data_IF_294775275030
#
_entry.id   IF_294775275030
#
_cell.length_a   1.000
_cell.length_b   1.000
_cell.length_c   1.000
_cell.angle_alpha   90.00
_cell.angle_beta   90.00
_cell.angle_gamma   90.00
#
_symmetry.space_group_name_H-M   'P 1'
#
loop_
_entity.id
_entity.type
_entity.pdbx_description
1 polymer ?
#
# COMPACT_ATOMS: atom_id res chain seq x y z
N UNK A 1 0.13 18.35 16.26
CA UNK A 1 -0.12 17.17 15.38
C UNK A 1 -0.53 16.85 16.16
N UNK A 2 0.07 15.62 17.63
CA UNK A 2 0.00 14.26 17.86
C UNK A 2 -1.50 14.91 18.47
N UNK A 3 -1.79 15.77 19.09
CA UNK A 3 -3.00 16.23 19.91
C UNK A 3 -4.36 16.35 19.14
N UNK A 4 -3.77 16.59 17.84
CA UNK A 4 -5.37 16.66 17.22
C UNK A 4 -5.36 15.27 16.57
N UNK A 5 -4.35 14.03 16.37
CA UNK A 5 -4.68 12.67 16.09
C UNK A 5 -5.38 12.31 17.42
N UNK A 6 -4.86 12.50 18.57
CA UNK A 6 -5.36 12.01 19.35
C UNK A 6 -6.82 12.39 20.04
N UNK A 7 -7.57 13.57 19.31
CA UNK A 7 -8.30 13.92 19.27
C UNK A 7 -9.48 13.14 18.28
N UNK A 8 -9.04 12.61 17.05
CA UNK A 8 -9.32 12.30 16.00
C UNK A 8 -9.89 10.92 16.63
N UNK A 9 -9.28 10.53 17.68
CA UNK A 9 -8.77 8.86 18.36
C UNK A 9 -8.01 7.73 17.00
N UNK A 10 -7.83 8.24 16.20
CA UNK A 10 -7.14 7.42 15.14
C UNK A 10 -5.57 6.99 15.54
N UNK A 11 -5.09 7.08 16.80
CA UNK A 11 -4.14 6.63 17.42
C UNK A 11 -4.34 5.23 18.39
N UNK A 12 -3.38 4.36 18.55
CA UNK A 12 -3.31 2.97 19.33
C UNK A 12 -2.82 3.75 20.87
N UNK A 13 -3.63 3.38 22.09
CA UNK A 13 -3.04 3.55 23.20
C UNK A 13 -2.83 2.34 23.89
N UNK A 14 -3.31 1.27 23.10
CA UNK A 14 -3.26 -0.11 23.72
C UNK A 14 -2.10 -1.36 24.28
N UNK A 15 -0.93 -0.49 23.72
CA UNK A 15 0.40 -0.91 23.61
C UNK A 15 1.44 -0.11 24.49
N UNK A 16 1.19 0.45 25.08
CA UNK A 16 2.37 1.60 25.52
C UNK A 16 3.21 0.75 26.26
N UNK A 17 2.43 -0.44 26.57
CA UNK A 17 3.60 -0.93 27.73
C UNK A 17 4.58 -2.22 26.72
N UNK A 18 4.28 -2.47 25.28
CA UNK A 18 4.75 -3.01 24.09
C UNK A 18 4.44 -2.50 23.00
N UNK A 19 5.45 -1.31 23.04
CA UNK A 19 5.26 -0.37 21.66
C UNK A 19 5.92 -1.21 20.66
N UNK A 20 6.66 -2.01 20.27
CA UNK A 20 7.12 -2.79 19.39
C UNK A 20 5.93 -3.93 18.79
N UNK A 21 4.51 -3.91 19.58
CA UNK A 21 3.72 -4.58 19.09
C UNK A 21 2.19 -3.70 18.58
N UNK A 22 2.37 -2.22 18.52
CA UNK A 22 1.55 -1.20 18.51
C UNK A 22 1.00 -1.11 17.40
N UNK A 23 1.71 -1.05 15.88
CA UNK A 23 1.44 -0.95 14.64
C UNK A 23 1.51 -2.60 13.96
N UNK A 24 0.16 -2.44 13.62
CA UNK A 24 -0.59 -4.36 13.94
C UNK A 24 -1.47 -4.12 12.56
N UNK A 25 -1.54 -4.07 11.47
CA UNK A 25 -2.25 -3.65 9.90
C UNK A 25 -3.02 -5.30 10.19
N UNK A 26 -3.84 -4.67 9.91
CA UNK A 26 -4.69 -5.90 9.42
C UNK A 26 -5.45 -6.98 10.38
N UNK A 27 -4.76 -6.75 11.68
CA UNK A 27 -5.07 -7.60 12.93
C UNK A 27 -6.47 -7.25 13.47
N UNK A 28 -6.88 -8.64 14.00
CA UNK A 28 -8.69 -8.76 15.16
C UNK A 28 -8.43 -7.43 16.28
N UNK A 29 -7.00 -7.57 16.37
CA UNK A 29 -6.87 -6.32 17.33
C UNK A 29 -6.13 -4.82 16.98
N UNK A 30 -6.59 -4.71 15.83
CA UNK A 30 -6.07 -3.44 15.44
C UNK A 30 -6.77 -2.32 16.41
N UNK A 31 -6.47 -1.35 16.40
CA UNK A 31 -6.69 0.02 17.29
C UNK A 31 -6.25 1.46 17.03
N UNK A 32 -5.75 1.49 15.98
CA UNK A 32 -5.17 2.52 15.92
C UNK A 32 -3.93 2.61 15.16
N UNK A 33 -3.78 3.44 14.52
CA UNK A 33 -2.26 3.44 14.18
C UNK A 33 -0.79 3.98 15.19
N UNK A 34 0.47 3.57 14.95
CA UNK A 34 1.38 4.04 15.78
C UNK A 34 1.96 5.64 14.97
N UNK A 35 2.07 6.49 15.46
CA UNK A 35 2.96 7.30 14.44
C UNK A 35 4.04 7.25 14.45
N UNK A 36 4.41 7.44 12.85
CA UNK A 36 5.85 7.41 12.69
C UNK A 36 6.55 8.34 11.96
N UNK A 37 7.80 8.73 12.00
CA UNK A 37 8.38 9.92 10.97
C UNK A 37 9.24 9.64 9.88
N UNK A 38 10.06 9.98 9.16
CA UNK A 38 10.25 9.71 7.74
C UNK A 38 10.81 10.61 6.69
N UNK A 39 10.96 10.31 5.79
CA UNK A 39 11.81 10.80 4.30
C UNK A 39 11.70 9.68 3.24
N UNK A 40 11.05 10.18 1.92
CA UNK A 40 11.56 9.52 1.03
C UNK A 40 12.36 10.27 -0.59
N UNK A 41 12.80 9.81 -0.68
CA UNK A 41 13.42 11.02 -2.06
C UNK A 41 13.22 9.84 -3.03
N UNK A 42 13.18 10.31 -4.59
CA UNK A 42 12.90 9.50 -5.71
C UNK A 42 13.73 10.74 -6.93
N UNK A 43 15.17 10.29 -8.09
CA UNK A 43 15.21 11.10 -9.19
C UNK A 43 14.22 10.31 -9.62
N UNK A 44 13.87 10.89 -10.79
CA UNK A 44 12.22 10.54 -11.52
C UNK A 44 13.07 10.74 -13.32
N UNK A 45 13.31 9.93 -13.91
CA UNK A 45 13.67 10.65 -15.30
C UNK A 45 13.07 10.10 -16.54
N UNK A 46 13.41 10.74 -17.67
CA UNK A 46 12.72 10.21 -18.52
C UNK A 46 13.39 8.62 -18.78
N UNK A 47 13.08 7.80 -19.69
CA UNK A 47 13.83 6.35 -19.95
C UNK A 47 14.70 6.65 -20.51
N UNK A 48 15.20 7.23 -21.49
CA UNK A 48 15.88 7.25 -22.98
C UNK A 48 16.94 8.47 -22.24
N UNK A 49 16.80 9.19 -20.86
CA UNK A 49 17.82 10.35 -20.32
C UNK A 49 18.39 9.30 -19.57
N UNK A 50 17.66 8.29 -18.77
CA UNK A 50 18.06 7.19 -18.00
C UNK A 50 19.40 6.13 -18.71
N UNK A 51 18.80 6.04 -19.53
CA UNK A 51 19.69 4.92 -20.67
C UNK A 51 20.94 5.68 -20.90
N UNK A 52 21.35 6.86 -21.75
CA UNK A 52 21.86 7.66 -22.61
C UNK A 52 23.25 7.45 -21.16
N UNK A 53 22.52 8.04 -20.13
CA UNK A 53 24.02 8.32 -19.02
C UNK A 53 24.42 6.60 -18.40
N UNK A 54 23.72 5.91 -18.89
CA UNK A 54 23.90 4.55 -18.17
C UNK A 54 23.62 4.35 -16.76
N UNK A 55 22.49 5.12 -16.27
CA UNK A 55 21.88 5.13 -15.16
C UNK A 55 21.44 3.67 -14.46
N UNK A 56 21.44 3.54 -13.35
CA UNK A 56 20.96 2.31 -12.46
C UNK A 56 19.18 2.73 -12.18
N UNK A 57 18.79 1.87 -13.17
CA UNK A 57 17.11 2.20 -13.43
C UNK A 57 16.74 0.77 -12.36
N UNK A 58 15.73 1.25 -10.97
CA UNK A 58 15.27 0.59 -10.13
C UNK A 58 13.88 -0.11 -10.41
N UNK A 59 13.16 0.99 -11.24
CA UNK A 59 11.78 0.21 -11.44
C UNK A 59 11.41 1.46 -12.74
N UNK A 60 10.35 1.02 -13.28
CA UNK A 60 9.46 2.07 -14.00
C UNK A 60 8.14 2.30 -13.37
N UNK A 61 7.99 3.89 -13.54
CA UNK A 61 6.49 4.21 -13.31
C UNK A 61 5.91 4.22 -14.22
N UNK A 62 4.56 3.06 -14.81
CA UNK A 62 3.56 2.63 -15.70
C UNK A 62 2.70 3.65 -15.82
N UNK A 63 1.77 3.95 -14.18
CA UNK A 63 1.16 5.32 -14.21
C UNK A 63 0.51 5.38 -13.16
N UNK A 64 -0.46 6.16 -12.95
CA UNK A 64 -1.36 6.20 -11.85
C UNK A 64 -2.75 7.24 -11.47
N UNK A 65 -3.09 7.26 -10.57
CA UNK A 65 -4.15 8.40 -10.53
C UNK A 65 -4.33 8.59 -9.47
N UNK A 66 -4.68 10.13 -9.22
CA UNK A 66 -5.04 10.75 -8.31
C UNK A 66 -6.55 11.17 -8.27
N UNK A 67 -7.73 11.40 -6.72
CA UNK A 67 -8.59 11.44 -6.87
C UNK A 67 -9.01 12.14 -5.76
N UNK A 68 -10.30 12.26 -5.30
CA UNK A 68 -10.88 13.00 -4.09
C UNK A 68 -12.21 12.60 -4.09
N UNK A 69 -12.48 11.32 -2.81
CA UNK A 69 -14.20 11.36 -2.78
C UNK A 69 -14.92 12.44 -2.29
N UNK A 70 -14.20 13.78 -1.88
CA UNK A 70 -15.15 14.79 -1.20
C UNK A 70 -16.02 14.70 -0.34
N UNK A 71 -15.78 13.76 0.37
CA UNK A 71 -15.94 13.54 1.90
C UNK A 71 -17.59 12.89 1.72
N UNK A 72 -17.84 12.17 -0.02
CA UNK A 72 -19.53 12.06 0.59
C UNK A 72 -19.81 10.68 0.15
N UNK A 73 -20.72 10.28 0.31
CA UNK A 73 -21.62 9.33 0.36
C UNK A 73 -20.89 8.21 2.16
N UNK A 74 -20.10 7.79 2.50
CA UNK A 74 -19.73 7.12 3.41
C UNK A 74 -18.30 8.08 4.05
N UNK A 75 -17.72 8.48 2.70
CA UNK A 75 -16.13 9.41 3.10
C UNK A 75 -16.63 10.56 4.24
N UNK A 76 -15.47 10.91 4.60
CA UNK A 76 -15.25 11.94 6.00
C UNK A 76 -13.46 12.29 5.95
N UNK A 77 -13.66 13.20 6.68
CA UNK A 77 -12.23 13.40 7.24
C UNK A 77 -11.24 12.21 7.32
N UNK A 78 -11.54 11.41 8.15
CA UNK A 78 -10.53 10.63 8.51
C UNK A 78 -11.10 8.48 7.90
N UNK A 79 -12.42 8.76 7.04
CA UNK A 79 -12.11 7.48 6.06
C UNK A 79 -12.78 8.17 4.71
N UNK A 80 -12.06 6.97 3.97
CA UNK A 80 -12.01 7.35 2.41
C UNK A 80 -13.36 7.14 1.91
N UNK A 81 -13.33 7.76 0.47
CA UNK A 81 -15.17 6.92 -0.01
C UNK A 81 -14.82 5.66 -0.72
N UNK A 82 -15.20 4.73 -0.68
CA UNK A 82 -15.10 3.59 -0.94
C UNK A 82 -15.11 3.32 -2.66
N UNK A 83 -16.03 3.78 -3.08
CA UNK A 83 -16.42 4.45 -4.48
C UNK A 83 -15.35 5.19 -5.21
N UNK A 84 -14.70 6.31 -4.49
CA UNK A 84 -13.80 6.90 -4.89
C UNK A 84 -12.40 6.16 -4.53
N UNK A 85 -12.33 5.86 -3.97
CA UNK A 85 -10.97 4.41 -3.58
C UNK A 85 -10.86 3.65 -4.77
N UNK A 86 -12.14 2.70 -5.33
CA UNK A 86 -12.08 1.53 -5.97
C UNK A 86 -12.16 2.47 -7.38
N UNK A 87 -12.25 3.86 -8.54
CA UNK A 87 -11.98 4.35 -8.83
C UNK A 87 -10.83 4.56 -9.27
N UNK A 88 -10.10 5.23 -8.20
CA UNK A 88 -8.81 5.19 -7.97
C UNK A 88 -7.75 4.36 -8.65
N UNK A 89 -7.73 3.46 -7.69
CA UNK A 89 -7.39 1.75 -8.33
C UNK A 89 -7.33 1.55 -9.73
N UNK A 90 -8.71 1.27 -10.15
CA UNK A 90 -8.85 1.10 -11.62
C UNK A 90 -8.36 2.24 -12.72
N UNK A 91 -8.64 3.53 -12.49
CA UNK A 91 -7.96 4.56 -13.12
C UNK A 91 -6.44 4.04 -13.05
N UNK A 92 -5.77 3.91 -12.05
CA UNK A 92 -4.13 3.83 -11.92
C UNK A 92 -4.08 2.32 -12.47
N UNK A 93 -4.69 1.39 -13.17
CA UNK A 93 -4.57 0.34 -13.96
C UNK A 93 -4.93 0.64 -15.50
N UNK A 94 -5.78 1.62 -16.04
CA UNK A 94 -6.03 1.75 -16.99
C UNK A 94 -4.82 2.37 -17.28
N UNK A 95 -4.32 3.91 -16.74
CA UNK A 95 -3.47 4.73 -17.25
C UNK A 95 -1.95 3.63 -17.34
N UNK A 96 -2.00 2.71 -16.39
CA UNK A 96 -0.36 2.04 -16.87
C UNK A 96 -0.76 0.92 -17.97
N UNK A 97 -1.53 0.54 -18.27
CA UNK A 97 -1.97 -0.38 -19.10
C UNK A 97 -2.05 -1.74 -18.57
N UNK A 98 -2.50 -2.16 -17.63
CA UNK A 98 -2.02 -3.15 -16.00
C UNK A 98 -3.24 -3.86 -16.14
N UNK A 99 -3.74 -5.24 -16.82
CA UNK A 99 -4.72 -6.23 -16.02
C UNK A 99 -4.15 -6.39 -14.42
N UNK A 100 -5.69 -6.56 -13.44
CA UNK A 100 -5.46 -7.05 -12.85
C UNK A 100 -5.12 -8.42 -12.49
N UNK A 101 -4.49 -9.47 -13.10
CA UNK A 101 -3.55 -10.36 -13.05
C UNK A 101 -2.15 -10.12 -13.25
N UNK A 102 -2.11 -9.21 -13.45
CA UNK A 102 -0.39 -8.81 -13.70
C UNK A 102 0.10 -8.16 -12.45
N UNK A 103 -0.64 -7.70 -11.80
CA UNK A 103 -0.22 -7.53 -10.02
C UNK A 103 0.31 -8.60 -8.82
N UNK A 104 1.60 -8.69 -8.69
CA UNK A 104 2.00 -9.06 -8.23
C UNK A 104 1.62 -8.79 -6.43
N UNK A 105 1.78 -8.11 -6.26
CA UNK A 105 2.00 -7.01 -4.74
C UNK A 105 1.40 -5.94 -4.97
N UNK A 106 0.34 -5.95 -3.53
CA UNK A 106 -0.19 -4.54 -3.44
C UNK A 106 0.38 -4.05 -2.23
N UNK A 107 1.15 -3.19 -2.17
CA UNK A 107 1.92 -2.03 -0.90
C UNK A 107 0.54 -1.48 -0.88
N UNK A 108 -0.26 -1.84 0.46
CA UNK A 108 -1.21 -1.33 0.70
C UNK A 108 -1.54 0.31 2.08
N UNK A 109 -2.01 0.95 2.05
CA UNK A 109 -2.25 1.43 2.83
C UNK A 109 -2.34 1.30 4.33
N UNK A 110 -3.11 0.32 4.71
CA UNK A 110 -3.81 -0.33 5.77
C UNK A 110 -2.69 0.30 7.13
N UNK A 111 -3.77 1.04 8.03
CA UNK A 111 -3.69 1.99 8.79
C UNK A 111 -3.05 1.05 10.57
N UNK A 112 -3.63 -0.13 10.79
CA UNK A 112 -4.36 -0.73 11.64
C UNK A 112 -5.07 0.02 12.65
N UNK A 113 -6.54 0.60 11.76
CA UNK A 113 -7.58 0.83 11.61
C UNK A 113 -8.54 -0.22 11.37
N UNK A 114 -9.73 0.35 12.02
CA UNK A 114 -11.48 -0.45 11.62
C UNK A 114 -11.29 -0.24 10.31
N UNK A 115 -10.68 0.63 9.60
CA UNK A 115 -10.80 0.40 8.35
C UNK A 115 -10.36 -0.22 7.18
N UNK A 116 -8.92 -1.20 7.84
CA UNK A 116 -8.15 -2.04 7.25
C UNK A 116 -9.30 -3.06 6.61
N UNK A 117 -10.15 -3.59 6.83
CA UNK A 117 -10.97 -4.44 6.67
C UNK A 117 -11.87 -3.95 5.24
N UNK A 118 -12.01 -2.44 5.03
CA UNK A 118 -12.68 -1.46 4.38
C UNK A 118 -11.81 -1.59 2.69
N UNK A 119 -10.70 -1.40 3.28
CA UNK A 119 -9.44 -0.95 2.01
C UNK A 119 -9.07 -1.95 1.16
N UNK A 120 -9.44 -3.50 1.92
CA UNK A 120 -8.97 -4.73 1.84
C UNK A 120 -10.10 -5.24 0.60
N UNK A 121 -10.98 -4.71 0.99
CA UNK A 121 -12.39 -5.05 0.40
C UNK A 121 -12.46 -4.24 -1.05
N UNK A 122 -12.23 -2.92 -1.03
CA UNK A 122 -11.79 -1.73 -2.19
C UNK A 122 -11.20 -2.60 -2.88
N UNK A 123 -9.64 -2.97 -2.59
CA UNK A 123 -9.01 -3.36 -3.61
C UNK A 123 -9.84 -5.35 -4.05
N UNK A 124 -10.14 -5.90 -3.68
CA UNK A 124 -10.64 -6.91 -4.02
C UNK A 124 -12.07 -6.60 -4.87
N UNK A 125 -12.68 -5.75 -4.85
CA UNK A 125 -13.69 -4.84 -6.22
C UNK A 125 -13.16 -4.45 -6.82
N UNK A 126 -12.28 -3.63 -6.67
CA UNK A 126 -11.44 -2.71 -7.90
C UNK A 126 -11.15 -3.83 -8.75
N UNK A 127 -10.18 -5.11 -8.16
CA UNK A 127 -9.58 -5.98 -9.13
C UNK A 127 -10.25 -7.21 -9.64
N UNK A 128 -11.33 -6.75 -8.89
CA UNK A 128 -12.49 -8.20 -9.31
C UNK A 128 -11.50 -9.74 -8.89
N UNK A 129 -11.03 -9.65 -7.81
CA UNK A 129 -10.11 -10.89 -7.36
C UNK A 129 -10.96 -11.03 -5.84
N UNK A 130 -10.90 -12.33 -5.66
CA UNK A 130 -11.04 -12.91 -4.01
C UNK A 130 -10.06 -14.24 -3.35
N UNK A 131 -10.23 -14.41 -2.68
CA UNK A 131 -9.22 -16.07 -1.92
C UNK A 131 -7.82 -15.44 -2.56
N UNK A 132 -6.99 -16.66 -3.29
CA UNK A 132 -5.87 -17.30 -3.30
C UNK A 132 -5.66 -16.16 -4.83
N UNK A 133 -6.37 -15.62 -5.36
CA UNK A 133 -6.31 -15.14 -6.51
C UNK A 133 -6.11 -13.48 -6.17
N UNK A 134 -6.24 -12.74 -4.79
CA UNK A 134 -6.00 -11.50 -4.53
C UNK A 134 -4.16 -11.61 -4.67
N UNK A 135 -3.50 -10.11 -5.15
CA UNK A 135 -2.26 -10.58 -5.08
C UNK A 135 -1.67 -10.41 -3.79
N UNK A 136 -0.59 -10.73 -3.52
CA UNK A 136 0.38 -10.73 -1.80
C UNK A 136 -0.06 -9.19 -1.50
N UNK A 137 -0.20 -9.06 -0.14
CA UNK A 137 -0.54 -7.78 0.34
C UNK A 137 0.21 -7.69 1.62
N UNK A 138 1.12 -6.34 1.55
CA UNK A 138 1.82 -5.82 2.84
C UNK A 138 1.23 -4.34 3.22
N UNK A 139 1.75 -3.84 4.24
CA UNK A 139 1.71 -2.70 4.70
C UNK A 139 3.21 -2.22 5.30
N UNK A 140 4.05 -1.48 4.75
CA UNK A 140 5.07 -1.10 5.48
C UNK A 140 5.17 -0.49 7.29
N UNK A 141 3.71 -0.08 7.13
CA UNK A 141 3.02 0.67 8.49
C UNK A 141 3.70 -0.39 9.77
N UNK A 142 3.50 -1.81 9.56
CA UNK A 142 3.83 -2.41 10.53
C UNK A 142 5.58 -2.67 10.92
N UNK A 143 6.04 -1.78 10.27
CA UNK A 143 7.36 -1.86 10.12
C UNK A 143 8.42 -0.54 10.78
N UNK A 144 7.05 0.71 10.60
CA UNK A 144 7.61 2.10 10.36
C UNK A 144 6.71 3.26 11.32
N UNK A 145 5.70 2.21 11.48
CA UNK A 145 4.61 2.91 12.05
C UNK A 145 3.71 4.20 10.81
N UNK A 146 3.07 4.69 10.98
CA UNK A 146 2.27 5.91 10.13
C UNK A 146 3.13 7.30 10.07
N UNK A 147 3.71 7.52 9.25
CA UNK A 147 4.41 8.44 8.67
C UNK A 147 3.82 9.46 8.12
N UNK A 148 2.46 9.99 8.32
CA UNK A 148 2.01 10.88 7.57
C UNK A 148 1.96 11.79 6.46
N UNK A 149 2.01 12.21 6.32
CA UNK A 149 2.99 13.22 4.99
C UNK A 149 3.68 11.83 3.97
N UNK A 150 4.64 11.54 5.23
CA UNK A 150 5.97 10.95 4.41
C UNK A 150 6.14 9.11 4.10
N UNK A 151 4.61 8.99 4.37
CA UNK A 151 3.97 7.15 4.58
C UNK A 151 3.91 6.96 2.71
N UNK A 152 3.75 7.93 1.60
CA UNK A 152 3.82 7.26 0.56
C UNK A 152 5.02 7.20 -0.15
N UNK A 153 5.76 8.30 0.66
CA UNK A 153 7.75 8.14 0.03
C UNK A 153 8.12 6.78 0.54
N UNK A 154 7.96 6.54 1.46
CA UNK A 154 8.85 5.47 2.46
C UNK A 154 7.72 4.20 1.61
N UNK A 155 7.10 3.89 1.61
CA UNK A 155 6.22 2.85 0.84
C UNK A 155 6.75 2.84 -0.23
N UNK A 156 6.49 3.74 -1.06
CA UNK A 156 7.83 3.66 -2.71
C UNK A 156 8.81 3.69 -2.46
N UNK A 157 9.61 4.06 -1.72
CA UNK A 157 11.22 3.02 -1.35
C UNK A 157 11.08 1.78 -1.48
N UNK A 158 9.99 1.38 -0.25
CA UNK A 158 10.07 -0.16 -0.01
C UNK A 158 9.51 -1.25 -1.33
N UNK A 159 8.81 -0.52 -2.07
CA UNK A 159 8.15 -1.53 -3.08
C UNK A 159 9.03 -1.69 -4.02
N UNK A 160 9.85 -0.38 -4.28
CA UNK A 160 11.60 -0.43 -5.57
C UNK A 160 12.32 -1.38 -5.03
N UNK A 161 12.71 -1.47 -3.24
CA UNK A 161 13.28 -2.57 -2.86
C UNK A 161 12.63 -3.73 -3.12
N UNK A 162 11.35 -4.43 -3.18
CA UNK A 162 10.99 -5.48 -2.96
C UNK A 162 10.90 -6.11 -4.73
N UNK A 163 10.44 -4.92 -5.53
CA UNK A 163 10.95 -5.29 -7.17
C UNK A 163 12.05 -5.61 -7.38
N UNK A 164 13.19 -4.76 -6.68
CA UNK A 164 14.09 -4.64 -7.58
C UNK A 164 15.38 -6.13 -6.65
N UNK A 165 15.12 -6.15 -5.64
CA UNK A 165 15.55 -7.61 -4.81
C UNK A 165 14.84 -8.84 -4.86
N UNK A 166 13.52 -9.17 -4.90
CA UNK A 166 12.94 -9.87 -4.78
C UNK A 166 12.91 -10.75 -3.98
N UNK A 167 12.01 -9.88 -3.24
CA UNK A 167 11.47 -10.39 -1.99
C UNK A 167 9.73 -9.43 -1.48
N UNK A 168 9.44 -9.87 -0.56
CA UNK A 168 8.28 -9.33 0.34
C UNK A 168 8.45 -9.36 1.62
N UNK A 169 8.16 -7.72 1.92
CA UNK A 169 8.23 -7.42 3.53
C UNK A 169 6.79 -8.50 4.29
N UNK A 170 7.85 -8.99 5.38
CA UNK A 170 6.33 -9.47 6.19
C UNK A 170 5.09 -8.61 7.01
N UNK A 171 4.35 -8.92 7.57
CA UNK A 171 3.42 -7.91 8.26
C UNK A 171 3.87 -8.61 9.96
N UNK A 172 4.64 -8.09 10.41
CA UNK A 172 4.50 -7.46 12.14
C UNK A 172 3.79 -7.28 12.39
N UNK A 173 3.75 -8.20 13.73
CA UNK A 173 2.08 -8.02 14.59
C UNK A 173 1.14 -8.62 14.21
N UNK A 174 1.16 -9.16 13.01
CA UNK A 174 -0.36 -9.78 11.92
C UNK A 174 -0.52 -11.10 12.48
N UNK A 175 -0.13 -11.67 13.53
CA UNK A 175 -0.43 -12.68 14.39
C UNK A 175 -2.02 -13.76 14.08
N UNK A 176 -2.62 -12.64 14.37
CA UNK A 176 -4.12 -13.03 14.07
C UNK A 176 -4.82 -11.72 13.25
N UNK A 177 -5.29 -12.67 11.95
CA UNK A 177 -5.89 -11.60 10.80
C UNK A 177 -7.10 -11.42 11.14
N UNK A 178 -8.00 -10.28 10.70
CA UNK A 178 -9.19 -9.90 11.13
C UNK A 178 -10.08 -10.72 10.04
N UNK A 179 -10.97 -11.24 10.95
CA UNK A 179 -12.03 -12.50 10.37
C UNK A 179 -12.58 -12.09 8.91
N UNK A 180 -12.99 -10.51 8.88
CA UNK A 180 -13.65 -10.07 7.37
C UNK A 180 -12.50 -9.94 6.56
N UNK A 181 -11.22 -9.82 6.60
CA UNK A 181 -10.29 -9.90 5.86
C UNK A 181 -9.79 -11.34 5.08
N UNK A 182 -9.74 -12.43 5.78
CA UNK A 182 -9.93 -13.62 5.74
C UNK A 182 -11.35 -14.24 5.07
N UNK A 183 -12.50 -13.54 5.11
CA UNK A 183 -13.62 -14.16 3.87
C UNK A 183 -13.03 -13.17 2.84
N UNK A 184 -12.29 -12.47 2.61
CA UNK A 184 -11.95 -11.53 1.12
C UNK A 184 -10.50 -12.76 0.61
N UNK A 185 -9.47 -12.23 1.19
CA UNK A 185 -8.71 -12.47 0.53
C UNK A 185 -7.57 -13.98 1.58
N UNK A 186 -6.91 -15.40 1.15
CA UNK A 186 -6.51 -16.00 1.74
C UNK A 186 -4.84 -15.79 2.14
N UNK A 187 -5.30 -16.61 3.34
CA UNK A 187 -4.02 -16.19 4.79
C UNK A 187 -3.02 -16.28 4.29
N UNK A 188 -2.56 -17.12 3.19
CA UNK A 188 -1.20 -17.43 2.71
C UNK A 188 -0.71 -15.79 1.67
N UNK A 189 -1.36 -14.96 1.26
CA UNK A 189 -1.26 -13.50 0.56
C UNK A 189 -0.99 -12.53 1.34
N UNK A 190 -1.20 -12.85 2.36
CA UNK A 190 -0.39 -12.07 4.31
C UNK A 190 0.94 -12.25 4.29
N UNK A 191 1.80 -12.07 3.67
CA UNK A 191 3.23 -12.72 4.63
C UNK A 191 3.30 -12.23 6.10
N UNK A 192 3.87 -13.16 6.92
CA UNK A 192 4.09 -13.03 7.97
C UNK A 192 5.66 -13.11 8.38
N UNK A 193 6.46 -13.81 7.68
CA UNK A 193 7.89 -13.88 7.39
C UNK A 193 8.36 -13.16 5.51
N UNK A 194 9.42 -12.78 6.13
CA UNK A 194 10.22 -12.70 4.65
C UNK A 194 10.07 -13.37 3.41
N UNK A 195 9.99 -13.61 2.28
CA UNK A 195 8.86 -13.98 1.13
C UNK A 195 9.73 -13.98 -0.07
N UNK A 196 11.09 -14.85 -0.07
CA UNK A 196 11.71 -14.96 -1.66
C UNK A 196 10.65 -14.86 -2.67
N UNK A 197 10.63 -13.84 -3.30
CA UNK A 197 9.67 -13.99 -4.46
C UNK A 197 10.27 -12.99 -5.88
N UNK A 198 9.92 -13.53 -7.12
CA UNK A 198 10.54 -12.71 -8.13
C UNK A 198 8.99 -11.48 -8.54
N UNK A 199 8.92 -10.45 -8.43
CA UNK A 199 7.81 -9.44 -8.59
C UNK A 199 8.51 -8.87 -9.90
N UNK A 200 7.27 -8.67 -10.78
CA UNK A 200 7.31 -7.60 -11.74
C UNK A 200 6.21 -6.35 -11.98
N UNK A 201 5.11 -6.74 -10.86
CA UNK A 201 4.24 -5.21 -11.43
C UNK A 201 3.72 -5.03 -9.74
N UNK A 202 3.83 -3.86 -8.89
CA UNK A 202 3.25 -4.06 -7.55
C UNK A 202 2.60 -2.56 -7.61
N UNK A 203 1.20 -2.38 -7.27
CA UNK A 203 0.33 -1.50 -7.07
C UNK A 203 0.85 -0.76 -5.46
N UNK A 204 0.77 0.04 -5.85
CA UNK A 204 1.14 1.25 -4.24
C UNK A 204 -0.28 2.09 -3.89
N UNK A 205 -0.80 1.86 -3.19
CA UNK A 205 -1.75 3.34 -2.81
C UNK A 205 -1.96 3.58 -1.32
N UNK A 206 -2.02 5.11 -1.53
CA UNK A 206 -2.43 6.07 0.21
C UNK A 206 -3.73 6.11 -0.03
N UNK A 207 -4.76 6.51 0.98
CA UNK A 207 -5.93 6.63 1.06
C UNK A 207 -5.58 7.53 2.48
N UNK A 208 -5.36 9.49 1.92
CA UNK A 208 -5.15 10.28 3.17
C UNK A 208 -6.75 10.70 3.80
N UNK A 209 -6.25 11.71 4.75
CA UNK A 209 -7.26 12.20 5.05
C UNK A 209 -7.83 13.49 4.24
N UNK A 210 -9.18 13.70 4.43
CA UNK A 210 -10.05 14.43 3.79
C UNK A 210 -10.59 13.60 2.53
N UNK A 211 -10.49 12.33 2.26
CA UNK A 211 -10.92 11.40 1.27
C UNK A 211 -9.71 11.80 -0.19
N UNK A 212 -8.44 12.26 0.20
CA UNK A 212 -7.94 12.46 -1.15
C UNK A 212 -7.02 10.35 -0.78
N UNK A 213 -6.91 10.24 -2.27
CA UNK A 213 -6.48 8.91 -3.03
C UNK A 213 -5.64 9.04 -3.50
N UNK A 214 -4.70 7.53 -3.93
CA UNK A 214 -3.58 7.96 -4.72
C UNK A 214 -3.34 6.33 -5.20
N UNK A 215 -2.69 6.36 -6.33
CA UNK A 215 -2.52 4.99 -6.55
C UNK A 215 -1.61 5.06 -8.06
N UNK A 216 -0.46 4.36 -7.13
CA UNK A 216 0.74 3.87 -8.33
C UNK A 216 1.02 3.01 -8.66
N UNK A 217 1.37 2.22 -9.82
CA UNK A 217 1.53 0.92 -10.52
C UNK A 217 3.16 1.41 -11.33
N UNK A 218 4.00 0.06 -10.56
CA UNK A 218 5.42 -0.13 -11.03
C UNK A 218 5.69 -1.18 -11.39
N UNK A 219 6.73 -1.11 -12.53
CA UNK A 219 7.14 -2.36 -12.84
C UNK A 219 8.48 -2.51 -12.47
N UNK A 220 9.24 -4.07 -12.46
CA UNK A 220 10.53 -3.99 -12.25
C UNK A 220 11.25 -3.64 -13.65
N UNK A 221 12.02 -3.41 -13.86
CA UNK A 221 12.89 -2.77 -14.78
C UNK A 221 14.16 -4.00 -15.41
N UNK A 222 13.64 -4.33 -16.48
CA UNK A 222 14.57 -5.09 -17.09
C UNK A 222 15.02 -4.42 -18.51
N UNK A 223 16.91 -5.12 -18.51
CA UNK A 223 17.56 -4.64 -19.06
C UNK A 223 16.94 -4.91 -21.08
N UNK A 224 16.04 -6.30 -21.20
CA UNK A 224 15.30 -6.34 -22.30
C UNK A 224 14.15 -5.60 -22.60
N UNK A 225 13.73 -4.43 -21.82
CA UNK A 225 12.73 -3.77 -21.95
C UNK A 225 12.88 -2.38 -23.21
N UNK A 226 14.57 -2.57 -23.50
CA UNK A 226 15.10 -1.87 -24.36
C UNK A 226 14.96 -1.31 -25.90
N UNK A 227 13.84 -2.18 -26.26
CA UNK A 227 13.18 -2.31 -27.80
C UNK A 227 11.53 -2.17 -27.60
N UNK A 228 10.81 -0.84 -27.33
CA UNK A 228 9.67 -0.23 -27.35
C UNK A 228 9.72 1.16 -28.51
#
# INVERSE_FOLDING_TARGET
>A
IWGGLEALRVCTFKHNDASEQGARPMTASASGFVPGSGAGAFVLENLETALSRGARIYAEVLGGCINSGGQREQGSMTAPNSSAVKSCISKALVEAGVNSEDIDLINAHLTATAMDATEVQNWSLALQKSGKNVPYLNSLKSHVGHALAAAGSLELVSSILELSQGFIFPNLNCDTIHPDILEIVDEEKIPRTLLKKNLTIIAKASFGFGDVNACVILKKYSDGDKSA
#
